data_IF_351406492313
#
_entry.id   IF_351406492313
#
_cell.length_a   1.000
_cell.length_b   1.000
_cell.length_c   1.000
_cell.angle_alpha   90.00
_cell.angle_beta   90.00
_cell.angle_gamma   90.00
#
_symmetry.space_group_name_H-M   'P 1'
#
loop_
_entity.id
_entity.type
_entity.pdbx_description
1 polymer ?
#
# COMPACT_ATOMS: atom_id res chain seq x y z
N UNK A 1 -14.14 -16.51 10.90
CA UNK A 1 -14.56 -14.91 10.23
C UNK A 1 -13.95 -14.84 9.24
N UNK A 2 -14.24 -14.45 8.31
CA UNK A 2 -13.20 -13.92 7.49
C UNK A 2 -12.67 -12.89 8.04
N UNK A 3 -11.16 -12.21 7.63
CA UNK A 3 -10.58 -11.23 8.57
C UNK A 3 -11.68 -9.73 7.57
N UNK A 4 -11.72 -9.05 8.39
CA UNK A 4 -12.87 -7.55 7.36
C UNK A 4 -11.85 -6.87 6.89
N UNK A 5 -11.87 -6.49 5.87
CA UNK A 5 -10.90 -5.31 4.83
C UNK A 5 -11.15 -3.82 5.84
N UNK A 6 -9.75 -3.84 5.78
CA UNK A 6 -10.30 -2.25 6.72
C UNK A 6 -10.63 -1.11 5.63
N UNK A 7 -11.31 -0.85 6.61
CA UNK A 7 -12.03 0.09 6.15
C UNK A 7 -11.81 1.44 5.72
N UNK A 8 -12.08 2.44 4.89
CA UNK A 8 -11.49 3.70 3.95
C UNK A 8 -11.07 4.43 5.14
N UNK A 9 -11.34 4.37 6.44
CA UNK A 9 -11.27 5.88 7.68
C UNK A 9 -10.06 4.83 8.27
N UNK A 10 -10.50 3.79 8.49
CA UNK A 10 -9.27 3.49 8.95
C UNK A 10 -7.77 3.34 8.43
N UNK A 11 -7.94 3.74 6.90
CA UNK A 11 -6.52 3.38 6.07
C UNK A 11 -6.10 5.04 6.09
N UNK A 12 -7.00 6.11 6.21
CA UNK A 12 -6.93 7.69 6.43
C UNK A 12 -6.35 7.54 7.81
N UNK A 13 -6.42 6.79 8.53
CA UNK A 13 -6.39 7.36 10.12
C UNK A 13 -4.80 6.89 9.98
N UNK A 14 -4.47 5.89 9.40
CA UNK A 14 -2.92 4.98 9.15
C UNK A 14 -2.25 6.20 8.64
N UNK A 15 -2.59 6.36 7.51
CA UNK A 15 -1.56 7.52 6.30
C UNK A 15 -1.90 9.03 7.67
N UNK A 16 -2.78 9.51 7.97
CA UNK A 16 -2.40 10.28 8.75
C UNK A 16 -1.66 10.38 10.04
N UNK A 17 -1.52 9.41 10.78
CA UNK A 17 -0.35 9.17 11.95
C UNK A 17 0.89 8.87 11.31
N UNK A 18 0.62 7.61 10.03
CA UNK A 18 2.23 7.89 9.74
C UNK A 18 3.14 9.39 9.01
N UNK A 19 2.59 9.99 8.35
CA UNK A 19 2.34 11.40 7.89
C UNK A 19 2.77 11.96 8.98
N UNK A 20 1.84 12.42 10.30
CA UNK A 20 2.47 13.04 11.11
C UNK A 20 3.80 12.49 12.11
N UNK A 21 4.14 11.15 12.05
CA UNK A 21 5.21 10.80 12.93
C UNK A 21 6.37 11.00 11.69
N UNK A 22 6.60 10.73 11.01
CA UNK A 22 7.36 11.20 9.87
C UNK A 22 8.38 12.29 9.44
N UNK A 23 6.76 13.12 8.73
CA UNK A 23 6.88 14.53 8.52
C UNK A 23 6.36 15.61 9.34
N UNK A 24 6.44 15.26 10.74
CA UNK A 24 6.26 16.61 11.57
C UNK A 24 7.52 16.89 12.53
N UNK A 25 8.46 17.99 12.12
CA UNK A 25 9.42 18.26 12.74
C UNK A 25 10.67 17.33 12.60
N UNK A 26 10.58 16.58 11.81
CA UNK A 26 12.19 15.78 11.01
C UNK A 26 12.29 16.18 10.10
N UNK A 27 13.82 15.24 9.01
CA UNK A 27 14.42 15.71 8.43
C UNK A 27 13.76 15.17 7.16
N UNK A 28 12.86 14.46 7.25
CA UNK A 28 11.53 14.52 5.77
C UNK A 28 10.80 15.51 5.21
N UNK A 29 10.64 16.04 4.51
CA UNK A 29 9.93 16.81 3.70
C UNK A 29 9.03 16.14 2.82
N UNK A 30 7.73 17.23 2.67
CA UNK A 30 6.83 16.83 1.67
C UNK A 30 7.44 18.03 0.44
N UNK A 31 7.03 17.61 -0.65
CA UNK A 31 7.73 18.94 -1.73
C UNK A 31 6.03 18.58 -2.72
N UNK A 32 6.00 19.53 -2.98
CA UNK A 32 4.98 19.75 -4.55
C UNK A 32 4.45 18.56 -5.28
N UNK A 33 5.78 17.87 -5.47
CA UNK A 33 5.23 16.83 -6.13
C UNK A 33 5.21 15.44 -5.60
N UNK A 34 4.96 15.15 -4.19
CA UNK A 34 4.14 14.11 -3.75
C UNK A 34 2.70 14.30 -3.50
N UNK A 35 2.67 15.48 -3.22
CA UNK A 35 0.95 15.84 -3.40
C UNK A 35 0.00 14.93 -4.45
N UNK A 36 0.03 14.88 -5.74
CA UNK A 36 -0.64 14.02 -6.67
C UNK A 36 -0.72 12.65 -6.25
N UNK A 37 0.19 11.76 -5.76
CA UNK A 37 0.28 10.79 -5.01
C UNK A 37 -0.34 10.52 -3.67
N UNK A 38 -0.22 11.50 -2.68
CA UNK A 38 -1.00 11.32 -1.36
C UNK A 38 -2.33 11.72 -1.82
N UNK A 39 -2.85 12.40 -2.85
CA UNK A 39 -4.45 12.91 -2.91
C UNK A 39 -4.91 11.79 -3.68
N UNK A 40 -4.29 11.36 -5.00
CA UNK A 40 -5.01 10.21 -5.56
C UNK A 40 -4.86 8.62 -4.72
N UNK A 41 -3.75 8.59 -3.55
CA UNK A 41 -3.94 7.49 -2.84
C UNK A 41 -5.02 7.82 -1.61
N UNK A 42 -5.25 8.79 -1.38
CA UNK A 42 -6.32 9.17 -0.02
C UNK A 42 -7.75 8.66 -0.73
N UNK A 43 -8.01 9.29 -2.30
CA UNK A 43 -8.92 8.95 -2.67
C UNK A 43 -9.64 7.26 -2.89
N UNK A 44 -8.68 6.72 -3.04
CA UNK A 44 -8.76 5.22 -3.36
C UNK A 44 -9.21 4.24 -2.33
N UNK A 45 -9.79 4.44 -2.60
CA UNK A 45 -10.81 3.31 -1.33
C UNK A 45 -11.59 1.77 -2.24
N UNK A 46 -10.57 1.06 -1.52
CA UNK A 46 -10.97 -0.17 -1.92
C UNK A 46 -11.57 -1.30 -0.91
N UNK A 47 -11.79 -0.28 0.04
CA UNK A 47 -12.84 -1.03 1.31
C UNK A 47 -14.10 -2.19 0.51
N UNK A 48 -14.30 -1.87 -0.49
CA UNK A 48 -15.23 -2.31 -0.83
C UNK A 48 -14.67 -3.42 -2.44
N UNK A 49 -13.70 -3.68 -2.22
CA UNK A 49 -12.64 -4.72 -2.93
C UNK A 49 -12.96 -5.94 -2.27
N UNK A 50 -13.67 -6.04 -0.89
CA UNK A 50 -13.54 -7.20 -0.43
C UNK A 50 -14.10 -8.51 -1.23
N UNK A 51 -15.19 -8.54 -2.33
CA UNK A 51 -15.80 -9.19 -2.63
C UNK A 51 -14.99 -9.81 -3.60
N UNK A 52 -14.73 -8.53 -4.72
CA UNK A 52 -14.04 -9.17 -5.53
C UNK A 52 -12.80 -10.07 -5.75
N UNK A 53 -12.11 -9.41 -4.59
CA UNK A 53 -10.79 -10.32 -4.26
C UNK A 53 -10.81 -11.62 -3.65
N UNK A 54 -12.87 -11.55 -2.78
CA UNK A 54 -12.90 -13.22 -2.11
C UNK A 54 -12.66 -14.13 -2.52
N UNK A 55 -13.43 -14.03 -3.96
CA UNK A 55 -13.64 -15.34 -4.81
C UNK A 55 -12.29 -15.60 -5.53
N UNK A 56 -11.28 -14.95 -5.74
CA UNK A 56 -9.57 -15.51 -6.10
C UNK A 56 -9.11 -15.94 -5.53
N UNK A 57 -9.21 -16.29 -3.89
CA UNK A 57 -8.51 -16.68 -3.00
C UNK A 57 -9.32 -17.61 -2.13
N UNK A 58 -10.29 -18.29 -2.45
CA UNK A 58 -11.07 -18.82 -0.91
C UNK A 58 -10.04 -19.81 -0.18
N UNK A 59 -9.18 -20.40 -0.62
CA UNK A 59 -8.62 -20.89 -0.19
C UNK A 59 -6.92 -20.65 0.65
N UNK A 60 -7.44 -20.40 1.68
CA UNK A 60 -5.40 -20.27 3.06
C UNK A 60 -4.45 -19.13 1.70
N UNK A 61 -4.51 -18.38 2.61
CA UNK A 61 -3.00 -17.11 2.47
C UNK A 61 -3.37 -15.96 2.77
N UNK A 62 -2.53 -15.21 2.94
CA UNK A 62 -2.15 -13.66 3.41
C UNK A 62 -3.64 -12.77 3.96
N UNK A 63 -3.71 -12.11 4.84
CA UNK A 63 -5.24 -11.04 5.71
C UNK A 63 -5.14 -10.53 4.56
N UNK A 64 -6.97 -10.49 4.41
CA UNK A 64 -7.77 -9.33 3.35
C UNK A 64 -7.11 -7.92 3.03
N UNK A 65 -6.40 -7.59 4.76
CA UNK A 65 -5.89 -5.92 5.10
C UNK A 65 -4.53 -5.82 3.95
N UNK A 66 -3.58 -7.16 3.86
CA UNK A 66 -2.17 -7.02 3.38
C UNK A 66 -2.65 -6.86 2.26
N UNK A 67 -3.64 -7.69 1.39
CA UNK A 67 -3.51 -7.39 0.06
C UNK A 67 -4.14 -6.27 -0.38
N UNK A 68 -5.04 -5.32 0.05
CA UNK A 68 -5.63 -4.12 -0.53
C UNK A 68 -4.27 -3.12 -0.18
N UNK A 69 -3.45 -3.46 0.52
CA UNK A 69 -1.84 -2.62 0.57
C UNK A 69 -1.26 -3.10 -0.74
N UNK A 70 -0.78 -4.32 -0.87
CA UNK A 70 -0.37 -4.93 -2.07
C UNK A 70 -0.89 -4.18 -3.58
N UNK A 71 -2.48 -4.31 -3.53
CA UNK A 71 -2.97 -3.28 -4.83
C UNK A 71 -2.71 -1.77 -4.67
N UNK A 72 -3.01 -1.43 -3.63
CA UNK A 72 -2.25 0.10 -3.33
C UNK A 72 -0.38 0.09 -3.95
N UNK A 73 0.13 -0.68 -3.27
CA UNK A 73 1.61 -0.87 -4.17
C UNK A 73 1.94 -1.02 -5.37
N UNK A 74 0.83 -2.14 -5.78
CA UNK A 74 1.19 -2.21 -7.34
C UNK A 74 0.68 -1.48 -8.09
N UNK A 75 -0.75 -0.27 -7.96
CA UNK A 75 -1.17 1.02 -8.64
C UNK A 75 -0.01 1.74 -8.59
N UNK A 76 0.88 2.09 -7.44
CA UNK A 76 1.76 3.39 -6.85
C UNK A 76 3.11 2.22 -7.98
N UNK A 77 3.42 1.46 -8.01
CA UNK A 77 4.50 1.05 -9.01
C UNK A 77 4.03 1.34 -10.39
N UNK A 78 3.26 1.44 -10.76
CA UNK A 78 2.82 1.48 -12.04
C UNK A 78 2.26 3.15 -12.61
N UNK A 79 1.93 3.87 -11.21
CA UNK A 79 2.33 5.21 -11.28
C UNK A 79 3.68 6.15 -11.60
N UNK A 80 4.12 5.62 -10.78
CA UNK A 80 5.60 6.11 -10.49
C UNK A 80 6.50 5.07 -12.19
N UNK A 81 5.90 4.54 -12.81
CA UNK A 81 6.62 3.99 -14.01
C UNK A 81 7.72 2.59 -13.70
N UNK A 82 7.88 2.51 -12.81
CA UNK A 82 8.31 1.24 -12.20
C UNK A 82 8.14 -0.48 -12.47
N UNK A 83 8.65 -0.93 -13.64
CA UNK A 83 8.42 -2.21 -14.14
C UNK A 83 9.18 -3.00 -13.62
N UNK A 84 10.12 -3.23 -12.63
CA UNK A 84 11.08 -4.20 -12.19
C UNK A 84 10.46 -4.34 -10.71
N UNK A 85 9.89 -5.67 -10.70
CA UNK A 85 9.54 -5.89 -8.70
C UNK A 85 10.83 -5.88 -8.43
N UNK A 86 12.05 -6.30 -8.33
CA UNK A 86 13.07 -6.34 -7.08
C UNK A 86 13.14 -4.62 -7.12
N UNK A 87 13.46 -3.70 -8.48
CA UNK A 87 13.62 -2.24 -8.07
C UNK A 87 12.31 -1.52 -7.18
N UNK A 88 11.57 -1.95 -7.27
CA UNK A 88 9.75 -1.51 -6.74
C UNK A 88 9.81 -1.98 -5.41
N UNK A 89 10.43 -3.33 -5.12
CA UNK A 89 10.83 -3.58 -3.56
C UNK A 89 11.07 -2.64 -2.85
N UNK A 90 12.77 -2.28 -3.29
CA UNK A 90 13.92 -1.71 -2.85
C UNK A 90 13.30 -0.04 -2.85
N UNK A 91 12.63 0.57 -3.97
CA UNK A 91 12.09 1.51 -3.72
C UNK A 91 10.65 1.58 -2.56
N UNK A 92 10.02 1.17 -2.58
CA UNK A 92 9.06 0.44 -1.31
C UNK A 92 9.69 1.01 0.10
N UNK A 93 11.00 0.57 -0.13
CA UNK A 93 11.63 0.08 1.51
C UNK A 93 11.88 1.62 1.90
N UNK A 94 12.88 2.06 0.67
CA UNK A 94 13.91 3.63 0.61
C UNK A 94 13.01 4.43 0.84
N UNK A 95 11.57 4.93 0.36
CA UNK A 95 10.80 5.91 0.52
C UNK A 95 9.77 5.65 1.33
N UNK A 96 9.96 6.19 2.33
CA UNK A 96 9.14 6.11 3.22
C UNK A 96 7.84 6.65 2.95
N UNK A 97 7.25 7.57 2.09
CA UNK A 97 6.09 7.94 1.66
C UNK A 97 5.63 6.79 1.04
N UNK A 98 5.97 5.90 0.31
CA UNK A 98 5.70 4.98 -0.65
C UNK A 98 5.06 3.89 0.36
N UNK A 99 6.02 3.53 1.23
CA UNK A 99 5.01 2.78 2.36
C UNK A 99 4.26 3.03 3.07
N UNK A 100 4.04 4.34 3.12
CA UNK A 100 2.93 4.78 3.98
C UNK A 100 1.57 5.04 3.20
N UNK A 101 1.62 5.98 1.85
CA UNK A 101 0.49 5.83 1.10
C UNK A 101 -0.33 4.24 0.76
N UNK A 102 0.55 3.64 0.39
CA UNK A 102 0.32 1.92 0.19
C UNK A 102 -0.59 1.27 1.16
N UNK A 103 -0.46 2.02 2.88
CA UNK A 103 -0.63 1.27 3.59
C UNK A 103 0.23 0.45 4.57
N UNK A 104 1.28 0.26 4.28
CA UNK A 104 2.57 -0.29 4.88
C UNK A 104 3.04 0.57 6.18
N UNK A 105 4.12 -0.11 7.17
CA UNK A 105 4.93 0.75 8.04
C UNK A 105 6.14 1.21 7.29
N UNK A 106 6.46 2.04 7.46
CA UNK A 106 8.15 2.76 7.37
C UNK A 106 9.18 0.72 7.64
N UNK A 107 9.90 0.59 6.33
CA UNK A 107 10.81 -0.57 7.03
C UNK A 107 9.90 -1.83 7.08
N UNK A 108 8.66 -1.87 7.02
CA UNK A 108 7.62 -3.29 7.41
C UNK A 108 7.09 -3.42 5.63
N UNK A 109 7.76 -3.55 4.78
CA UNK A 109 7.43 -3.69 3.35
C UNK A 109 6.81 -5.05 2.92
N UNK A 110 6.20 -5.11 1.43
CA UNK A 110 6.59 -7.29 1.10
C UNK A 110 7.72 -6.95 0.53
N UNK A 111 8.60 -8.27 0.46
CA UNK A 111 8.92 -8.48 -0.63
C UNK A 111 8.77 -8.94 -1.69
N UNK A 112 9.56 -9.18 -2.72
CA UNK A 112 9.92 -9.89 -3.97
C UNK A 112 8.55 -10.98 -4.05
N UNK A 113 8.82 -12.02 -3.44
CA UNK A 113 7.92 -13.70 -3.18
C UNK A 113 6.71 -12.97 -3.18
N UNK A 114 6.29 -11.99 -2.02
CA UNK A 114 5.16 -11.58 -1.99
C UNK A 114 4.42 -10.98 -3.09
N UNK A 115 5.08 -10.07 -3.74
CA UNK A 115 4.29 -9.57 -5.17
C UNK A 115 4.25 -10.43 -6.18
N UNK A 116 5.30 -11.44 -6.33
CA UNK A 116 4.68 -12.43 -7.14
C UNK A 116 3.65 -13.78 -7.18
N UNK A 117 3.88 -13.82 -5.64
CA UNK A 117 2.37 -14.68 -4.69
C UNK A 117 1.11 -13.60 -5.04
N UNK A 118 0.93 -12.31 -4.94
CA UNK A 118 0.21 -11.57 -4.52
C UNK A 118 -0.68 -11.80 -6.60
N UNK A 119 0.38 -11.52 -8.03
CA UNK A 119 -0.06 -11.28 -9.18
C UNK A 119 -0.37 -12.80 -9.16
N UNK A 120 0.27 -14.02 -9.37
CA UNK A 120 -0.11 -15.14 -9.74
C UNK A 120 -1.73 -15.24 -9.34
N UNK A 121 -2.66 -14.87 -8.30
CA UNK A 121 -3.81 -14.48 -7.54
C UNK A 121 -4.45 -14.07 -8.36
N UNK A 122 -4.05 -13.07 -8.85
CA UNK A 122 -4.70 -11.43 -9.38
C UNK A 122 -5.85 -11.82 -10.90
#
# INVERSE_FOLDING_TARGET
MLPSIRPHAQYHAFVLDQLRAHYSGGILFLVANDWPFIEKFWLLDLSGTASLVRDLYASGGIIAIERANLLRAYLLMLQVGQTSITKWVDELRRVPLYAMITGFLPGHTPGIGTFYDFFDRL
#
